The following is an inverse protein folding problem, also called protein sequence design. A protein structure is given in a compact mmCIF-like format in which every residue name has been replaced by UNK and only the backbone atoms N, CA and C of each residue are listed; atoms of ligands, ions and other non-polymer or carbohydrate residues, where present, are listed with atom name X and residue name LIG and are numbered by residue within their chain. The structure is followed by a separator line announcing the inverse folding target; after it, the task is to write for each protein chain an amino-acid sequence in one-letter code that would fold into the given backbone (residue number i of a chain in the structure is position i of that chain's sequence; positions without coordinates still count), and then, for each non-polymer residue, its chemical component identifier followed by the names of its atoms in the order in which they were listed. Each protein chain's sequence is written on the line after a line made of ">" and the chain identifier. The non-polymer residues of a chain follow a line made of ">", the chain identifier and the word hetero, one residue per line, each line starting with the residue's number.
data_IF_451322961409
#
_entry.id   IF_451322961409
#
_cell.length_a   1.000
_cell.length_b   1.000
_cell.length_c   1.000
_cell.angle_alpha   90.00
_cell.angle_beta   90.00
_cell.angle_gamma   90.00
#
_symmetry.space_group_name_H-M   'P 1'
#
loop_
_entity.id
_entity.type
_entity.pdbx_description
1 polymer ?
#
# COMPACT_ATOMS: atom_id res chain seq x y z
N UNK A 1 12.83 9.10 21.96
CA UNK A 1 13.27 9.21 23.39
C UNK A 1 12.36 8.06 24.08
N UNK A 2 10.96 8.32 23.93
CA UNK A 2 9.68 7.46 24.42
C UNK A 2 10.05 5.95 24.44
N UNK A 3 9.93 5.33 23.07
CA UNK A 3 10.15 3.68 22.68
C UNK A 3 11.77 3.79 23.55
N UNK A 4 12.64 4.14 23.82
CA UNK A 4 13.77 4.08 24.08
C UNK A 4 13.97 3.79 25.36
N UNK A 5 13.31 4.48 26.27
CA UNK A 5 13.09 4.15 27.31
C UNK A 5 12.28 3.03 27.63
N UNK A 6 11.18 3.11 27.15
CA UNK A 6 10.51 1.80 27.53
C UNK A 6 10.57 0.28 26.81
N UNK A 7 11.92 0.33 25.94
CA UNK A 7 12.63 -0.53 25.80
C UNK A 7 13.36 -1.60 26.95
N UNK A 8 13.58 -0.68 28.11
CA UNK A 8 15.12 -0.66 28.74
C UNK A 8 13.85 -1.79 30.07
N UNK A 9 12.38 -0.63 29.67
CA UNK A 9 11.60 -1.63 31.06
C UNK A 9 10.67 -2.42 30.46
N UNK A 10 10.62 -3.04 29.44
CA UNK A 10 9.44 -4.01 28.71
C UNK A 10 9.59 -4.60 27.53
N UNK A 11 9.59 -5.63 27.01
CA UNK A 11 9.57 -6.04 25.75
C UNK A 11 8.58 -5.71 24.88
N UNK A 12 9.06 -4.64 23.68
CA UNK A 12 7.84 -4.20 22.73
C UNK A 12 7.90 -4.86 21.88
N UNK A 13 6.70 -4.85 21.03
CA UNK A 13 6.21 -6.25 20.01
C UNK A 13 5.47 -4.67 19.27
N UNK A 14 5.56 -4.38 17.67
CA UNK A 14 5.26 -3.29 17.13
C UNK A 14 4.20 -3.73 16.34
N UNK A 15 3.24 -3.48 16.00
CA UNK A 15 1.76 -3.55 14.66
C UNK A 15 2.53 -2.58 13.82
N UNK A 16 2.29 -2.99 12.45
CA UNK A 16 2.90 -2.32 11.08
C UNK A 16 4.02 -1.48 11.17
N UNK A 17 4.35 -0.58 11.90
CA UNK A 17 6.05 -0.10 11.46
C UNK A 17 6.58 -0.29 13.23
N UNK A 18 7.79 0.08 12.31
CA UNK A 18 8.63 0.47 13.71
C UNK A 18 9.32 1.47 13.62
N UNK A 19 9.68 2.56 14.49
CA UNK A 19 9.89 3.87 14.43
C UNK A 19 11.25 4.21 13.73
N UNK A 20 11.60 5.47 12.77
CA UNK A 20 12.48 5.50 12.51
C UNK A 20 13.95 5.49 13.49
N UNK A 21 14.82 4.81 12.95
CA UNK A 21 16.48 4.89 13.58
C UNK A 21 15.97 4.19 14.78
N UNK A 22 14.79 3.47 15.62
CA UNK A 22 14.89 2.63 16.10
C UNK A 22 15.60 1.27 16.28
N UNK A 23 16.55 0.80 17.10
CA UNK A 23 17.40 -0.21 16.87
C UNK A 23 16.28 -2.06 16.65
N UNK A 24 16.62 -2.51 16.19
CA UNK A 24 16.68 -4.16 16.20
C UNK A 24 16.42 -4.79 17.39
N UNK A 25 17.92 -4.26 18.44
CA UNK A 25 17.91 -5.29 19.65
C UNK A 25 17.28 -4.15 20.63
N UNK A 26 16.06 -3.62 19.92
CA UNK A 26 15.59 -3.00 21.07
C UNK A 26 14.21 -3.26 21.49
N UNK A 27 13.66 -4.19 20.71
CA UNK A 27 12.03 -5.24 20.28
C UNK A 27 11.84 -6.25 20.35
N UNK A 28 11.02 -7.25 20.28
CA UNK A 28 11.16 -8.17 20.24
C UNK A 28 10.80 -8.72 18.40
N UNK A 29 9.51 -8.19 18.06
CA UNK A 29 9.11 -8.04 16.66
C UNK A 29 8.13 -6.95 16.39
N UNK A 30 8.64 -7.17 15.26
CA UNK A 30 7.65 -6.23 14.09
C UNK A 30 6.31 -6.80 13.62
N UNK A 31 4.76 -7.00 13.38
CA UNK A 31 3.96 -7.88 12.83
C UNK A 31 3.41 -7.11 11.66
N UNK A 32 3.52 -6.93 10.69
CA UNK A 32 2.85 -6.02 9.83
C UNK A 32 2.49 -7.31 8.83
N UNK A 33 0.95 -6.59 7.73
CA UNK A 33 0.97 -7.33 6.70
C UNK A 33 2.08 -7.33 5.87
N UNK A 34 1.94 -8.65 4.73
CA UNK A 34 3.67 -8.83 3.91
C UNK A 34 3.33 -7.44 2.81
N UNK A 35 4.01 -6.39 3.07
CA UNK A 35 3.65 -5.26 2.04
C UNK A 35 4.45 -5.84 0.80
N UNK A 36 5.43 -6.79 0.80
CA UNK A 36 5.70 -7.30 -0.65
C UNK A 36 4.80 -7.63 -1.29
N UNK A 37 3.86 -8.57 -1.20
CA UNK A 37 3.24 -9.50 -1.80
C UNK A 37 2.01 -8.32 -1.90
N UNK A 38 1.20 -7.71 -0.77
CA UNK A 38 0.31 -6.54 -0.75
C UNK A 38 0.87 -5.65 -2.39
N UNK A 39 1.90 -5.41 -2.67
CA UNK A 39 2.15 -4.50 -3.89
C UNK A 39 2.32 -5.14 -4.97
N UNK A 40 2.80 -6.43 -4.46
CA UNK A 40 2.71 -7.78 -5.93
C UNK A 40 1.36 -7.88 -6.58
N UNK A 41 0.87 -8.08 -5.48
CA UNK A 41 -0.53 -8.43 -5.42
C UNK A 41 -1.46 -7.42 -6.91
N UNK A 42 -1.24 -6.10 -5.94
CA UNK A 42 -2.00 -4.92 -7.01
C UNK A 42 -1.29 -4.14 -8.19
N UNK A 43 0.00 -4.34 -8.21
CA UNK A 43 0.76 -4.34 -9.38
C UNK A 43 0.08 -5.71 -10.58
N UNK A 44 0.33 -6.71 -10.12
CA UNK A 44 -0.44 -7.94 -10.75
C UNK A 44 -2.05 -7.61 -11.56
N UNK A 45 -2.83 -7.22 -10.72
CA UNK A 45 -4.17 -6.69 -11.05
C UNK A 45 -4.14 -5.68 -11.79
N UNK A 46 -3.34 -4.80 -11.71
CA UNK A 46 -3.13 -4.06 -12.79
C UNK A 46 -2.77 -4.40 -14.47
N UNK A 47 -1.59 -5.29 -13.87
CA UNK A 47 -1.26 -5.80 -15.51
C UNK A 47 -2.13 -6.66 -16.04
N UNK A 48 -2.51 -7.42 -15.62
CA UNK A 48 -3.61 -8.35 -16.02
C UNK A 48 -5.41 -7.40 -16.76
N UNK A 49 -5.37 -6.23 -15.68
CA UNK A 49 -6.55 -5.60 -16.19
C UNK A 49 -5.76 -4.80 -17.75
N UNK A 50 -4.62 -4.87 -17.91
CA UNK A 50 -4.12 -3.87 -18.99
C UNK A 50 -3.32 -4.84 -20.29
N UNK A 51 -3.10 -5.73 -19.76
CA UNK A 51 -2.18 -6.35 -20.72
C UNK A 51 -3.11 -6.68 -22.30
N UNK A 52 -4.01 -6.65 -21.81
CA UNK A 52 -4.58 -6.65 -23.80
C UNK A 52 -4.83 -5.22 -24.37
N UNK A 53 -5.15 -4.34 -23.53
CA UNK A 53 -5.06 -2.78 -24.23
C UNK A 53 -3.45 -2.37 -24.97
N UNK A 54 -3.58 -1.61 -26.01
CA UNK A 54 -2.28 -1.69 -26.65
C UNK A 54 -2.23 -0.42 -26.19
N UNK A 55 -0.32 0.21 -25.89
CA UNK A 55 0.18 0.86 -25.18
C UNK A 55 -0.43 1.37 -23.88
N UNK A 56 -0.86 0.89 -22.93
CA UNK A 56 -1.77 0.99 -21.85
C UNK A 56 -0.40 1.66 -20.87
N UNK A 57 -1.21 2.45 -20.47
CA UNK A 57 -0.68 3.67 -19.53
C UNK A 57 -1.18 3.62 -17.96
N UNK A 58 0.07 3.68 -17.15
CA UNK A 58 -0.34 3.78 -15.90
C UNK A 58 0.46 5.00 -14.78
N UNK A 59 -0.82 5.88 -14.16
CA UNK A 59 -0.10 6.54 -13.23
C UNK A 59 -0.10 6.18 -11.54
N UNK A 60 0.89 6.28 -11.13
CA UNK A 60 1.19 6.39 -9.80
C UNK A 60 0.96 7.01 -8.83
N UNK A 61 0.17 7.28 -8.05
CA UNK A 61 0.19 8.42 -6.74
C UNK A 61 0.56 7.47 -5.27
N UNK A 62 1.49 8.18 -4.85
CA UNK A 62 2.27 7.24 -3.79
C UNK A 62 2.23 8.11 -2.61
N UNK A 63 2.65 7.29 -1.69
CA UNK A 63 3.03 8.03 -0.60
C UNK A 63 4.98 8.54 -0.18
N UNK A 64 4.73 10.12 -0.34
CA UNK A 64 6.28 10.81 -0.38
C UNK A 64 7.18 10.42 1.00
N UNK A 65 6.68 10.43 1.66
CA UNK A 65 6.75 9.80 3.02
C UNK A 65 7.75 8.66 3.25
N UNK A 66 8.98 8.47 3.37
CA UNK A 66 9.46 7.28 3.16
C UNK A 66 9.08 6.43 4.83
N UNK A 67 7.79 5.84 4.68
CA UNK A 67 7.83 4.98 5.31
C UNK A 67 8.11 3.21 5.20
N UNK A 68 8.25 2.52 5.66
CA UNK A 68 8.86 1.10 5.38
C UNK A 68 7.82 0.81 4.38
N UNK A 69 6.77 0.22 5.30
CA UNK A 69 5.38 0.03 4.64
C UNK A 69 5.08 0.63 3.46
N UNK A 70 4.27 1.41 3.36
CA UNK A 70 4.17 2.20 2.17
C UNK A 70 5.24 2.06 0.72
N UNK A 71 6.48 2.43 1.40
CA UNK A 71 7.71 2.71 0.26
C UNK A 71 7.65 1.33 -0.13
N UNK A 72 7.97 -0.07 0.34
CA UNK A 72 8.42 -1.35 -0.06
C UNK A 72 6.43 -1.73 -0.80
N UNK A 73 5.31 -1.59 -0.69
CA UNK A 73 4.12 -1.67 -1.30
C UNK A 73 4.40 -1.50 -2.60
N UNK A 74 4.70 0.18 -2.76
CA UNK A 74 4.66 0.83 -3.69
C UNK A 74 5.79 0.82 -4.88
N UNK A 75 7.13 0.10 -4.06
CA UNK A 75 8.32 -0.28 -4.88
C UNK A 75 7.59 -1.46 -5.86
N UNK A 76 7.18 -2.42 -5.08
CA UNK A 76 7.14 -3.62 -5.26
C UNK A 76 5.88 -3.87 -6.53
N UNK A 77 4.98 -3.22 -6.59
CA UNK A 77 4.11 -3.00 -7.60
C UNK A 77 4.12 -2.20 -8.62
N UNK A 78 4.98 -1.22 -8.42
CA UNK A 78 6.12 -1.08 -9.55
C UNK A 78 6.57 -2.01 -10.51
N UNK A 79 7.62 -3.05 -9.31
CA UNK A 79 8.50 -3.61 -10.36
C UNK A 79 8.03 -4.85 -11.01
N UNK A 80 7.03 -5.12 -10.24
CA UNK A 80 5.92 -6.21 -11.07
C UNK A 80 5.41 -6.20 -12.20
N UNK A 81 5.00 -4.57 -12.27
CA UNK A 81 4.84 -4.49 -13.52
C UNK A 81 5.79 -3.99 -14.71
N UNK A 82 6.99 -3.64 -14.25
CA UNK A 82 8.35 -3.57 -14.97
C UNK A 82 8.26 -4.83 -15.55
N UNK A 83 8.58 -6.15 -14.83
CA UNK A 83 9.00 -7.21 -14.97
C UNK A 83 8.17 -8.09 -15.61
N UNK A 84 7.05 -8.03 -15.30
CA UNK A 84 6.71 -9.04 -15.78
C UNK A 84 5.13 -8.67 -16.97
N UNK A 85 5.20 -7.01 -17.39
CA UNK A 85 4.10 -6.84 -18.20
C UNK A 85 4.89 -5.45 -18.99
N UNK A 86 6.02 -5.62 -19.46
CA UNK A 86 6.83 -4.48 -19.90
C UNK A 86 5.98 -3.71 -20.97
N UNK A 87 4.91 -4.03 -21.49
CA UNK A 87 4.27 -3.32 -23.09
C UNK A 87 3.11 -2.10 -22.42
N UNK A 88 2.68 -2.23 -20.82
CA UNK A 88 2.55 -1.13 -19.98
C UNK A 88 3.48 -0.46 -19.57
N UNK A 89 3.09 1.02 -20.13
CA UNK A 89 4.01 2.34 -19.70
C UNK A 89 3.55 2.82 -17.97
N UNK A 90 4.84 2.43 -17.28
CA UNK A 90 4.53 3.66 -16.39
C UNK A 90 4.79 5.03 -16.28
N UNK A 91 3.56 6.41 -17.19
CA UNK A 91 4.10 7.00 -17.51
C UNK A 91 4.13 8.26 -16.60
N UNK A 92 3.30 8.25 -15.20
CA UNK A 92 3.83 9.05 -14.45
C UNK A 92 3.96 9.11 -12.40
N UNK A 93 4.85 9.25 -11.62
CA UNK A 93 4.89 8.68 -10.43
C UNK A 93 5.06 9.88 -9.56
N UNK A 94 3.58 10.72 -9.09
CA UNK A 94 3.84 11.53 -8.40
C UNK A 94 3.29 11.06 -6.76
N UNK A 95 4.12 12.06 -5.41
CA UNK A 95 4.10 11.37 -4.25
C UNK A 95 3.32 12.59 -3.71
N UNK A 96 2.62 12.30 -2.48
CA UNK A 96 1.88 13.28 -1.72
C UNK A 96 2.85 13.33 -0.30
N UNK A 97 2.99 14.30 0.77
CA UNK A 97 3.41 14.06 1.89
C UNK A 97 1.49 14.16 2.85
N UNK A 98 0.88 15.32 3.02
CA UNK A 98 -0.53 15.12 3.45
C UNK A 98 -1.33 14.36 2.57
N UNK A 99 -2.27 13.66 3.44
CA UNK A 99 -3.18 12.68 2.50
C UNK A 99 -4.02 13.51 1.63
N UNK A 100 -5.00 14.96 1.93
CA UNK A 100 -5.70 15.91 1.28
C UNK A 100 -4.73 16.24 -0.26
N UNK A 101 -3.54 16.42 -0.24
CA UNK A 101 -3.07 16.37 -1.80
C UNK A 101 -3.35 15.08 -2.24
N UNK A 102 -3.56 14.21 -2.14
CA UNK A 102 -3.32 13.06 -3.34
C UNK A 102 -4.58 13.76 -4.26
N UNK A 103 -5.75 14.47 -3.98
CA UNK A 103 -6.46 15.05 -5.22
C UNK A 103 -6.07 15.66 -5.87
N UNK A 104 -5.18 16.73 -5.44
CA UNK A 104 -4.93 17.74 -6.22
C UNK A 104 -3.74 17.09 -7.10
N UNK A 105 -2.42 15.95 -6.42
CA UNK A 105 -2.02 15.10 -7.41
C UNK A 105 -2.48 14.22 -8.50
N UNK A 106 -3.47 13.75 -8.07
CA UNK A 106 -4.34 13.13 -9.17
C UNK A 106 -4.66 13.90 -10.23
N UNK A 107 -5.13 15.06 -9.89
CA UNK A 107 -5.91 16.38 -10.82
C UNK A 107 -4.59 16.47 -12.14
N UNK A 108 -3.62 17.19 -11.08
CA UNK A 108 -2.62 17.47 -12.03
C UNK A 108 -2.44 16.10 -12.90
N UNK A 109 -1.96 15.22 -12.29
CA UNK A 109 -1.25 13.88 -12.95
C UNK A 109 -2.17 13.42 -14.31
N UNK A 110 -3.12 13.81 -14.16
CA UNK A 110 -4.50 13.34 -14.95
C UNK A 110 -4.38 14.59 -16.19
N UNK A 111 -4.24 15.81 -15.90
CA UNK A 111 -3.80 16.75 -16.93
C UNK A 111 -3.13 17.04 -17.69
N UNK A 112 -2.09 16.61 -17.07
CA UNK A 112 -0.42 16.48 -17.48
C UNK A 112 -0.64 14.97 -18.49
N UNK A 113 -0.77 14.18 -18.25
CA UNK A 113 -1.13 12.65 -18.81
C UNK A 113 -2.98 12.47 -19.24
N UNK A 114 -3.20 12.98 -20.23
CA UNK A 114 -4.55 12.26 -20.33
C UNK A 114 -4.86 10.99 -21.01
N UNK A 115 -4.16 10.44 -21.16
CA UNK A 115 -4.26 8.98 -21.62
C UNK A 115 -3.53 8.09 -20.61
N UNK A 116 -3.46 8.49 -19.57
CA UNK A 116 -4.06 7.29 -18.31
C UNK A 116 -4.69 6.64 -18.35
N UNK A 117 -4.88 4.74 -18.31
CA UNK A 117 -5.48 4.07 -18.66
C UNK A 117 -6.29 3.74 -17.01
N UNK A 118 -5.03 3.63 -16.13
CA UNK A 118 -5.25 3.33 -14.47
C UNK A 118 -4.66 3.86 -13.59
N UNK A 119 -4.97 4.02 -12.26
CA UNK A 119 -3.87 4.51 -11.39
C UNK A 119 -3.83 3.39 -10.21
N UNK A 120 -2.71 3.61 -9.82
CA UNK A 120 -1.92 2.83 -8.67
C UNK A 120 -1.84 3.94 -7.84
N UNK A 121 -2.88 3.56 -6.27
CA UNK A 121 -2.51 4.32 -5.48
C UNK A 121 -2.00 3.66 -4.42
N UNK A 122 -1.37 4.09 -3.23
CA UNK A 122 -0.49 3.17 -1.81
C UNK A 122 -1.77 3.05 -0.84
N UNK A 123 -2.77 3.34 -0.91
CA UNK A 123 -3.71 2.80 0.21
C UNK A 123 -5.61 3.65 0.06
N UNK A 124 -5.95 3.24 0.40
CA UNK A 124 -7.40 3.75 0.34
C UNK A 124 -7.76 5.00 0.51
N UNK A 125 -7.59 5.44 1.63
CA UNK A 125 -7.68 7.26 1.49
C UNK A 125 -7.38 8.21 0.71
N UNK A 126 -6.24 7.89 0.29
CA UNK A 126 -5.74 8.82 -0.83
C UNK A 126 -6.50 8.64 -1.92
N UNK A 127 -6.90 7.05 -2.49
CA UNK A 127 -7.43 6.47 -3.49
C UNK A 127 -9.14 7.04 -3.66
N UNK A 128 -9.70 7.37 -2.26
CA UNK A 128 -10.65 8.22 -2.38
C UNK A 128 -10.69 9.82 -2.88
N UNK A 129 -9.47 10.43 -2.58
CA UNK A 129 -9.16 11.23 -2.91
C UNK A 129 -8.67 11.41 -4.03
N UNK A 130 -7.98 10.30 -5.09
CA UNK A 130 -7.86 10.75 -6.68
C UNK A 130 -9.26 10.30 -7.29
N UNK A 131 -10.09 9.44 -6.82
CA UNK A 131 -11.64 9.30 -7.53
C UNK A 131 -12.10 10.47 -7.42
N UNK A 132 -12.06 11.08 -6.75
CA UNK A 132 -12.90 12.56 -6.09
C UNK A 132 -12.46 13.50 -7.51
N UNK A 133 -10.83 13.32 -7.55
CA UNK A 133 -10.47 14.43 -8.44
C UNK A 133 -10.92 13.68 -9.88
N UNK A 134 -11.15 12.13 -10.55
CA UNK A 134 -11.34 11.70 -11.32
C UNK A 134 -13.13 11.84 -11.89
N UNK A 135 -13.59 12.16 -11.04
CA UNK A 135 -15.21 12.33 -10.84
C UNK A 135 -15.53 14.39 -11.43
N UNK A 136 -14.37 14.85 -10.69
CA UNK A 136 -14.28 16.27 -11.06
C UNK A 136 -14.35 16.08 -12.43
N UNK A 137 -12.99 15.93 -13.20
CA UNK A 137 -12.50 15.74 -14.42
C UNK A 137 -13.62 15.07 -15.73
N UNK A 138 -14.64 14.17 -15.14
CA UNK A 138 -15.30 13.78 -15.71
C UNK A 138 -14.66 12.34 -16.66
N UNK A 139 -13.54 11.52 -15.62
CA UNK A 139 -12.90 10.78 -15.98
C UNK A 139 -12.86 9.21 -15.55
N UNK A 140 -13.99 9.06 -15.57
CA UNK A 140 -14.76 7.84 -15.23
C UNK A 140 -14.26 6.76 -15.90
N UNK A 141 -13.27 6.81 -17.10
CA UNK A 141 -13.11 5.33 -17.48
C UNK A 141 -11.91 5.38 -17.31
N UNK A 142 -11.17 5.65 -16.31
CA UNK A 142 -9.89 5.54 -15.68
C UNK A 142 -10.48 4.25 -14.64
N UNK A 143 -9.47 3.45 -14.61
CA UNK A 143 -9.32 1.99 -13.35
C UNK A 143 -8.72 2.51 -12.10
N UNK A 144 -9.10 2.64 -10.90
CA UNK A 144 -8.47 2.62 -9.41
C UNK A 144 -7.81 1.36 -9.24
N UNK A 145 -6.79 1.44 -8.79
CA UNK A 145 -6.18 0.03 -7.87
C UNK A 145 -5.13 0.74 -6.87
N UNK A 146 -5.83 0.02 -5.68
CA UNK A 146 -5.20 0.34 -4.35
C UNK A 146 -5.03 -1.14 -3.62
N UNK A 147 -4.63 -0.45 -2.07
CA UNK A 147 -4.21 -1.47 -0.52
C UNK A 147 -5.18 -0.98 0.17
N UNK A 148 -5.65 -1.59 1.02
CA UNK A 148 -6.68 -1.39 1.81
C UNK A 148 -8.12 -1.47 1.90
N UNK A 149 -9.27 -1.89 2.34
CA UNK A 149 -10.37 -1.94 2.43
C UNK A 149 -11.02 -1.36 3.56
N UNK A 150 -11.80 -0.07 3.40
CA UNK A 150 -12.93 0.15 4.15
C UNK A 150 -14.15 0.45 3.22
N UNK A 151 -15.33 0.70 4.08
CA UNK A 151 -16.81 1.03 3.80
C UNK A 151 -16.47 1.74 2.05
N UNK A 152 -16.45 2.87 2.39
CA UNK A 152 -16.01 3.72 1.31
C UNK A 152 -15.42 3.02 0.17
N UNK A 153 -14.23 2.35 -0.19
CA UNK A 153 -13.63 1.74 -0.97
C UNK A 153 -14.37 0.75 -1.48
N UNK A 154 -15.04 -0.11 -0.50
CA UNK A 154 -15.95 -0.95 -0.99
C UNK A 154 -17.17 -0.36 -2.25
N UNK A 155 -18.14 0.99 -1.94
CA UNK A 155 -18.71 1.40 -2.65
C UNK A 155 -18.32 1.92 -3.88
N UNK A 156 -16.99 2.52 -3.88
CA UNK A 156 -16.33 2.68 -5.34
C UNK A 156 -16.13 1.43 -5.68
N UNK A 157 -15.79 0.21 -5.26
CA UNK A 157 -15.74 -1.19 -6.07
C UNK A 157 -17.26 -1.27 -6.95
N UNK A 158 -18.56 -1.04 -5.61
CA UNK A 158 -19.17 -1.52 -6.71
C UNK A 158 -20.47 -0.40 -7.87
N UNK A 159 -19.41 1.26 -7.29
CA UNK A 159 -19.65 1.70 -8.36
C UNK A 159 -18.89 1.24 -9.80
N UNK A 160 -18.00 0.62 -9.67
CA UNK A 160 -16.86 0.56 -11.02
C UNK A 160 -16.10 1.61 -10.72
N UNK A 161 -15.30 2.59 -10.08
CA UNK A 161 -14.04 2.76 -9.80
C UNK A 161 -12.75 1.67 -9.74
N UNK A 162 -13.26 1.92 -8.29
CA UNK A 162 -12.01 0.64 -7.84
C UNK A 162 -12.05 -0.98 -8.81
N UNK A 163 -10.96 -1.13 -9.43
CA UNK A 163 -11.06 -2.92 -10.55
C UNK A 163 -10.40 -3.39 -9.13
N UNK A 164 -9.40 -3.34 -8.54
CA UNK A 164 -8.99 -4.31 -7.81
C UNK A 164 -8.05 -3.66 -6.69
N UNK A 165 -8.22 -4.55 -5.37
CA UNK A 165 -7.53 -4.07 -4.75
C UNK A 165 -6.94 -5.20 -3.60
N UNK A 166 -5.43 -5.41 -3.22
CA UNK A 166 -4.71 -6.38 -2.10
C UNK A 166 -4.78 -5.80 -0.65
N UNK A 167 -5.90 -6.49 0.69
CA UNK A 167 -5.83 -5.87 1.66
C UNK A 167 -5.56 -6.83 2.89
N UNK A 168 -5.08 -5.44 4.23
CA UNK A 168 -4.53 -6.26 5.25
C UNK A 168 -5.75 -7.26 5.84
N UNK A 169 -5.00 -7.77 6.65
CA UNK A 169 -5.69 -9.09 7.78
C UNK A 169 -5.97 -8.70 9.05
N UNK A 170 -6.37 -7.52 9.64
CA UNK A 170 -6.25 -7.02 10.92
C UNK A 170 -6.30 -8.11 11.60
N UNK A 171 -7.33 -9.36 11.96
CA UNK A 171 -7.55 -10.15 12.49
C UNK A 171 -6.44 -11.07 12.74
N UNK A 172 -5.68 -11.40 11.51
CA UNK A 172 -4.49 -12.37 11.54
C UNK A 172 -3.24 -11.73 12.33
N UNK A 173 -3.53 -10.09 11.90
CA UNK A 173 -2.20 -9.93 12.73
C UNK A 173 -2.19 -9.45 14.21
N UNK A 174 -3.11 -9.18 14.63
CA UNK A 174 -3.50 -9.33 15.85
C UNK A 174 -3.46 -10.33 16.81
N UNK A 175 -3.60 -11.93 16.22
CA UNK A 175 -3.46 -13.31 16.47
C UNK A 175 -2.04 -13.40 16.48
N UNK A 176 -1.52 -13.11 15.14
CA UNK A 176 -0.46 -13.31 15.29
C UNK A 176 1.14 -12.14 16.38
N UNK A 177 0.79 -11.23 16.53
CA UNK A 177 0.82 -9.97 17.40
C UNK A 177 0.79 -11.30 18.89
N UNK A 178 -0.35 -11.59 19.37
CA UNK A 178 -0.74 -12.23 20.39
C UNK A 178 -0.07 -13.59 20.46
N UNK A 179 0.18 -14.22 19.82
CA UNK A 179 1.08 -15.48 19.43
C UNK A 179 2.56 -15.05 19.89
N UNK A 180 3.23 -13.67 19.34
CA UNK A 180 4.56 -13.36 19.69
C UNK A 180 4.77 -13.35 21.12
N UNK A 181 3.45 -12.40 21.31
CA UNK A 181 3.51 -11.91 23.05
C UNK A 181 4.29 -13.58 23.58
N UNK A 182 3.09 -14.33 23.49
CA UNK A 182 3.26 -15.90 24.42
C UNK A 182 4.70 -15.99 24.48
N UNK A 183 4.51 -16.45 22.87
CA UNK A 183 6.34 -16.88 22.54
C UNK A 183 7.74 -16.49 23.21
N UNK A 184 7.32 -14.64 23.23
CA UNK A 184 8.29 -13.71 23.93
C UNK A 184 8.73 -14.38 25.27
N UNK A 185 7.43 -14.95 26.52
CA UNK A 185 7.75 -14.78 27.69
C UNK A 185 8.25 -16.14 28.07
N UNK A 186 8.24 -17.26 26.89
CA UNK A 186 8.86 -18.40 27.07
C UNK A 186 10.02 -18.47 26.19
N UNK A 187 10.48 -17.87 25.35
CA UNK A 187 11.95 -18.32 24.65
C UNK A 187 11.95 -16.72 23.84
N UNK A 188 13.13 -16.51 23.43
CA UNK A 188 13.78 -15.19 22.91
C UNK A 188 13.42 -15.65 21.52
N UNK A 189 13.69 -16.87 21.15
CA UNK A 189 13.39 -17.17 19.37
C UNK A 189 11.88 -16.85 18.65
N UNK A 190 11.88 -15.53 18.92
CA UNK A 190 10.95 -15.02 17.97
C UNK A 190 10.98 -14.24 16.55
N UNK A 191 10.77 -14.21 15.92
CA UNK A 191 11.05 -13.69 14.48
C UNK A 191 11.42 -12.19 14.43
N UNK A 192 12.30 -11.41 14.50
CA UNK A 192 12.10 -9.88 13.92
C UNK A 192 10.89 -9.03 13.46
N UNK A 193 10.60 -9.64 12.35
CA UNK A 193 9.43 -9.50 11.35
C UNK A 193 8.47 -10.87 11.09
N UNK A 194 7.31 -10.85 11.35
CA UNK A 194 6.16 -11.44 10.75
C UNK A 194 5.49 -11.09 10.26
N UNK A 195 5.51 -11.29 8.46
CA UNK A 195 4.39 -10.63 7.50
C UNK A 195 3.29 -11.77 8.03
N UNK A 196 1.99 -11.18 7.65
CA UNK A 196 0.45 -11.54 7.60
C UNK A 196 0.65 -11.27 6.15
N UNK A 197 0.16 -12.62 5.24
CA UNK A 197 -0.32 -12.90 3.75
C UNK A 197 -1.02 -11.79 3.64
N UNK A 198 -1.84 -11.09 2.85
CA UNK A 198 -3.01 -9.71 2.38
C UNK A 198 -3.66 -11.02 1.69
N UNK A 199 -5.38 -10.46 1.67
CA UNK A 199 -5.98 -11.00 0.55
C UNK A 199 -6.14 -10.24 -0.33
N UNK A 200 -6.67 -10.47 -1.67
CA UNK A 200 -6.66 -10.29 -3.12
C UNK A 200 -8.12 -10.26 -3.46
#
# INVERSE_FOLDING_TARGET
>A
PAFQELSKMTRLIFLSNVPQNFSRNNYVSCISVNERENGTNTGRMIGEYLKEKPHAKVGFIIHGAMFYGTTERDNCAEKILRESYPDIEITARKGFIQIENAYKVCYEMINEHPDIQALYVSWDRPALLAIKALKALNRTDIAVFTTDLDFEIAEEMNQGFVKGLSTQRPYDQGKAAALAVAKSLVSDKVPKYIGVQPYV
#
